data_IF_188770540829
#
_entry.id   IF_188770540829
#
_cell.length_a   1.000
_cell.length_b   1.000
_cell.length_c   1.000
_cell.angle_alpha   90.00
_cell.angle_beta   90.00
_cell.angle_gamma   90.00
#
_symmetry.space_group_name_H-M   'P 1'
#
loop_
_entity.id
_entity.type
_entity.pdbx_description
1 polymer ?
#
# COMPACT_ATOMS: atom_id res chain seq x y z
N UNK A 1 5.63 1.50 -29.04
CA UNK A 1 5.69 2.92 -28.75
C UNK A 1 6.54 3.36 -26.93
N UNK A 2 7.35 4.09 -27.13
CA UNK A 2 7.83 4.78 -25.56
C UNK A 2 6.59 5.71 -25.75
N UNK A 3 5.99 6.31 -24.24
CA UNK A 3 5.29 7.05 -24.11
C UNK A 3 6.07 7.92 -23.50
N UNK A 4 6.46 9.01 -23.79
CA UNK A 4 7.17 10.23 -23.90
C UNK A 4 6.06 11.25 -22.63
N UNK A 5 6.18 11.34 -21.49
CA UNK A 5 4.96 12.32 -20.29
C UNK A 5 6.22 13.76 -20.51
N UNK A 6 5.20 14.75 -20.70
CA UNK A 6 6.15 15.93 -20.74
C UNK A 6 5.86 16.39 -19.34
N UNK A 7 6.98 17.06 -18.73
CA UNK A 7 6.81 18.03 -17.62
C UNK A 7 5.81 18.79 -17.59
N UNK A 8 4.52 19.24 -18.65
CA UNK A 8 3.60 19.44 -18.47
C UNK A 8 2.38 18.45 -18.22
N UNK A 9 2.69 17.55 -18.83
CA UNK A 9 1.68 16.07 -18.21
C UNK A 9 1.88 15.65 -16.98
N UNK A 10 3.11 16.11 -16.58
CA UNK A 10 3.21 16.08 -14.59
C UNK A 10 2.51 16.69 -14.10
N UNK A 11 2.47 18.46 -14.37
CA UNK A 11 1.52 19.06 -14.44
C UNK A 11 0.20 19.26 -13.50
N UNK A 12 -0.33 17.50 -13.69
CA UNK A 12 -1.35 17.29 -13.34
C UNK A 12 -1.91 16.85 -11.97
N UNK A 13 -0.73 17.32 -11.31
CA UNK A 13 -0.39 17.02 -10.01
C UNK A 13 -0.69 17.90 -9.08
N UNK A 14 -1.91 18.97 -9.59
CA UNK A 14 -2.12 20.37 -8.50
C UNK A 14 -3.41 19.81 -8.34
N UNK A 15 -4.45 18.86 -8.62
CA UNK A 15 -5.39 18.54 -7.81
C UNK A 15 -5.46 17.25 -6.83
N UNK A 16 -4.20 16.58 -6.87
CA UNK A 16 -3.82 15.95 -5.69
C UNK A 16 -2.75 16.58 -4.54
N UNK A 17 -3.06 17.91 -4.29
CA UNK A 17 -2.53 18.28 -3.12
C UNK A 17 -3.80 18.05 -2.38
N UNK A 18 -2.74 17.33 -1.16
CA UNK A 18 -3.64 17.24 0.45
C UNK A 18 -4.49 18.31 0.73
N UNK A 19 -4.89 19.52 -0.21
CA UNK A 19 -5.80 20.66 0.68
C UNK A 19 -7.07 19.80 1.22
N UNK A 20 -7.21 18.80 1.04
CA UNK A 20 -8.43 18.14 1.76
C UNK A 20 -8.36 17.11 2.09
N UNK A 21 -7.09 16.40 2.12
CA UNK A 21 -6.21 14.87 3.05
C UNK A 21 -5.39 15.69 4.41
N UNK A 22 -5.16 15.04 5.56
CA UNK A 22 -4.51 15.26 6.25
C UNK A 22 -2.90 14.81 5.87
N UNK A 23 -2.95 14.61 5.29
CA UNK A 23 -1.66 13.72 4.58
C UNK A 23 -0.46 15.08 3.29
N UNK A 24 0.58 15.35 4.10
CA UNK A 24 1.46 16.05 3.32
C UNK A 24 2.73 15.38 2.74
N UNK A 25 2.79 14.22 2.91
CA UNK A 25 4.08 13.14 2.79
C UNK A 25 3.94 12.00 2.63
N UNK A 26 3.25 11.42 0.85
CA UNK A 26 3.23 10.26 0.36
C UNK A 26 4.46 9.71 0.29
N UNK A 27 4.14 8.68 1.01
CA UNK A 27 5.61 7.42 1.18
C UNK A 27 5.54 6.13 0.40
N UNK A 28 4.10 5.98 -0.04
CA UNK A 28 4.05 4.65 -1.01
C UNK A 28 2.72 4.53 -1.88
N UNK A 29 2.69 3.63 -2.95
CA UNK A 29 1.67 3.99 -4.18
C UNK A 29 1.52 2.54 -4.51
N UNK A 30 -0.17 2.03 -4.68
CA UNK A 30 0.31 0.50 -5.53
C UNK A 30 -1.04 0.87 -6.59
N UNK A 31 -1.38 0.14 -7.51
CA UNK A 31 -2.32 -0.01 -8.23
C UNK A 31 -3.28 -1.18 -7.59
N UNK A 32 -4.66 -1.14 -8.60
CA UNK A 32 -5.78 -2.42 -8.68
C UNK A 32 -4.68 -3.20 -10.34
N UNK A 33 -5.30 -4.31 -10.22
CA UNK A 33 -4.79 -5.24 -11.44
C UNK A 33 -5.35 -4.53 -12.40
N UNK A 34 -6.15 -3.73 -13.02
CA UNK A 34 -6.80 -2.66 -13.74
C UNK A 34 -6.42 -1.39 -14.57
N UNK A 35 -5.59 -1.15 -13.06
CA UNK A 35 -5.09 0.15 -13.31
C UNK A 35 -5.97 1.45 -13.10
N UNK A 36 -7.74 0.85 -12.64
CA UNK A 36 -8.66 1.64 -12.69
C UNK A 36 -8.65 2.32 -11.04
N UNK A 37 -7.63 1.90 -10.15
CA UNK A 37 -7.92 2.53 -9.09
C UNK A 37 -6.30 2.95 -8.56
N UNK A 38 -5.99 3.87 -7.92
CA UNK A 38 -4.72 4.25 -7.13
C UNK A 38 -5.08 4.14 -5.67
N UNK A 39 -3.98 3.42 -4.84
CA UNK A 39 -3.86 3.75 -3.65
C UNK A 39 -2.95 4.61 -3.15
N UNK A 40 -2.85 5.21 -1.75
CA UNK A 40 -1.75 5.94 -1.73
C UNK A 40 -1.64 5.51 -0.03
N UNK A 41 -0.37 5.62 0.95
CA UNK A 41 0.12 6.08 2.26
C UNK A 41 0.97 7.34 2.33
N UNK A 42 0.70 7.79 3.52
CA UNK A 42 1.56 8.35 3.83
C UNK A 42 2.07 8.88 5.23
N UNK A 43 2.80 10.00 5.73
CA UNK A 43 3.08 9.80 7.24
C UNK A 43 2.44 10.75 8.10
N UNK A 44 1.55 11.80 7.69
CA UNK A 44 0.87 12.38 8.59
C UNK A 44 -0.53 12.17 8.45
N UNK A 45 -1.21 11.62 7.91
CA UNK A 45 -2.68 11.19 8.20
C UNK A 45 -2.97 9.82 8.78
N UNK A 46 -1.56 9.07 8.99
CA UNK A 46 -1.54 7.30 8.98
C UNK A 46 -3.11 6.36 8.40
N UNK A 47 -3.32 6.82 7.25
CA UNK A 47 -4.06 6.62 6.23
C UNK A 47 -3.60 5.81 5.22
N UNK A 48 -4.57 4.47 4.42
CA UNK A 48 -4.57 4.39 2.64
C UNK A 48 -5.46 5.59 1.97
N UNK A 49 -5.46 6.17 1.28
CA UNK A 49 -6.62 6.69 0.60
C UNK A 49 -6.66 5.99 -0.79
N UNK A 50 -7.87 5.94 -1.17
CA UNK A 50 -8.14 5.38 -2.94
C UNK A 50 -9.07 6.63 -3.49
N UNK A 51 -8.43 6.43 -4.49
CA UNK A 51 -8.70 7.44 -5.78
C UNK A 51 -8.98 6.58 -6.83
N UNK A 52 -10.39 6.50 -7.73
CA UNK A 52 -10.87 6.15 -8.92
C UNK A 52 -10.15 6.61 -10.18
N UNK A 53 -9.63 6.08 -10.83
CA UNK A 53 -9.11 6.30 -12.47
C UNK A 53 -10.13 5.95 -13.51
N UNK A 54 -10.59 7.16 -14.29
CA UNK A 54 -10.78 6.80 -15.09
C UNK A 54 -10.69 6.76 -16.56
N UNK A 55 -9.27 6.48 -16.90
CA UNK A 55 -8.61 6.00 -17.90
C UNK A 55 -7.13 5.40 -16.57
N UNK A 56 -7.57 4.16 -17.27
CA UNK A 56 -6.29 3.08 -16.26
C UNK A 56 -4.68 3.68 -16.44
N UNK A 57 -3.88 3.75 -15.18
CA UNK A 57 -2.82 4.30 -15.15
C UNK A 57 -2.91 5.59 -15.39
N UNK A 58 -3.43 6.17 -15.67
CA UNK A 58 -3.63 7.98 -16.05
C UNK A 58 -4.01 8.22 -14.65
N UNK A 59 -3.40 8.60 -13.85
CA UNK A 59 -3.26 9.55 -12.46
C UNK A 59 -4.01 10.77 -12.68
N UNK A 60 -3.50 11.71 -13.61
CA UNK A 60 -4.80 12.76 -14.13
C UNK A 60 -6.25 12.34 -13.96
N UNK A 61 -6.74 11.25 -14.04
CA UNK A 61 -8.03 11.02 -14.11
C UNK A 61 -8.22 10.74 -12.88
N UNK A 62 -7.43 10.80 -11.80
CA UNK A 62 -7.66 10.50 -10.33
C UNK A 62 -9.50 11.91 -10.26
N UNK A 63 -10.99 11.23 -10.06
CA UNK A 63 -11.51 12.21 -9.22
C UNK A 63 -11.28 13.02 -8.18
N UNK A 64 -11.48 13.92 -7.88
CA UNK A 64 -11.44 14.61 -6.52
C UNK A 64 -12.69 14.76 -5.62
N UNK A 65 -13.43 14.07 -5.98
CA UNK A 65 -14.90 13.86 -5.52
C UNK A 65 -15.33 12.04 -4.62
N UNK A 66 -13.99 11.24 -5.20
CA UNK A 66 -14.24 9.94 -4.85
C UNK A 66 -13.18 9.68 -3.37
N UNK A 67 -12.86 10.95 -2.77
CA UNK A 67 -12.09 11.13 -1.55
C UNK A 67 -12.75 10.42 -0.46
N UNK A 68 -13.74 10.30 -0.16
CA UNK A 68 -14.36 9.57 1.17
C UNK A 68 -14.20 7.77 1.19
N UNK A 69 -13.12 7.21 0.59
CA UNK A 69 -12.91 6.26 0.57
C UNK A 69 -11.15 6.12 0.94
N UNK A 70 -11.27 6.89 1.91
CA UNK A 70 -9.59 6.15 3.28
C UNK A 70 -10.34 5.28 3.84
N UNK A 71 -9.04 5.13 4.50
CA UNK A 71 -8.79 3.66 5.94
C UNK A 71 -8.17 4.33 6.69
N UNK A 72 -8.63 4.44 7.96
CA UNK A 72 -7.59 4.75 9.37
C UNK A 72 -6.94 3.84 9.40
N UNK A 73 -5.43 3.46 9.64
CA UNK A 73 -4.35 2.31 10.13
C UNK A 73 -3.33 2.71 11.44
N UNK A 74 -4.49 4.38 12.36
CA UNK A 74 -3.24 5.28 12.78
C UNK A 74 -3.45 3.72 14.14
N UNK A 75 -4.16 2.60 14.81
CA UNK A 75 -4.03 1.64 15.59
C UNK A 75 -2.86 0.91 15.32
N UNK A 76 -2.26 1.02 13.95
CA UNK A 76 -1.37 -0.59 13.44
C UNK A 76 -0.27 0.06 12.68
N UNK A 77 -0.23 1.67 12.19
CA UNK A 77 0.64 1.75 11.74
C UNK A 77 0.58 3.24 11.82
N UNK A 78 1.38 3.83 12.36
CA UNK A 78 1.76 6.04 12.21
C UNK A 78 2.70 6.12 11.34
N UNK A 79 3.28 5.36 10.52
CA UNK A 79 4.09 5.89 9.52
C UNK A 79 4.16 4.90 8.47
N UNK A 80 3.37 4.69 8.21
CA UNK A 80 3.43 3.67 7.04
C UNK A 80 4.07 4.12 5.32
N UNK A 81 5.00 3.03 4.95
CA UNK A 81 5.81 3.13 3.94
C UNK A 81 5.69 2.01 2.88
N UNK A 82 4.99 1.26 2.81
CA UNK A 82 4.77 0.47 2.09
C UNK A 82 3.30 -0.40 2.10
N UNK A 83 2.66 -0.50 0.90
CA UNK A 83 1.41 -1.36 0.46
C UNK A 83 1.43 -2.07 -0.84
N UNK A 84 0.64 -3.23 -0.46
CA UNK A 84 0.48 -4.17 -1.34
C UNK A 84 -0.89 -4.84 -1.05
N UNK A 85 -1.34 -5.23 -2.32
CA UNK A 85 -2.37 -6.03 -2.09
C UNK A 85 -2.54 -7.34 -3.12
N UNK A 86 -2.98 -8.69 -2.24
CA UNK A 86 -3.21 -9.92 -3.33
C UNK A 86 -3.98 -9.57 -4.58
N UNK A 87 -3.88 -10.48 -5.65
CA UNK A 87 -4.50 -10.10 -6.73
C UNK A 87 -5.73 -9.74 -7.37
N UNK A 88 -6.62 -10.48 -6.02
CA UNK A 88 -8.05 -10.59 -5.98
C UNK A 88 -8.48 -9.13 -5.64
N UNK A 89 -7.77 -8.28 -4.82
CA UNK A 89 -8.13 -7.19 -3.80
C UNK A 89 -8.70 -6.96 -2.85
N UNK A 90 -9.14 -8.43 -2.32
CA UNK A 90 -9.84 -8.86 -0.59
C UNK A 90 -8.59 -8.57 0.09
N UNK A 91 -7.02 -8.45 0.13
CA UNK A 91 -6.35 -8.30 0.92
C UNK A 91 -5.61 -7.25 0.39
N UNK A 92 -5.43 -6.07 1.65
CA UNK A 92 -4.07 -5.54 1.78
C UNK A 92 -3.61 -5.51 3.07
N UNK A 93 -2.17 -5.19 2.65
CA UNK A 93 -0.78 -5.50 3.15
C UNK A 93 -0.58 -4.27 3.89
N UNK A 94 -0.08 -3.56 5.02
CA UNK A 94 0.80 -2.27 5.01
C UNK A 94 2.24 -2.41 6.14
N UNK A 95 2.91 -1.96 5.51
CA UNK A 95 4.53 -2.02 6.65
C UNK A 95 4.76 -0.37 6.71
N UNK A 96 5.43 -0.08 7.66
CA UNK A 96 5.76 1.08 8.56
C UNK A 96 6.90 1.01 9.25
N UNK A 97 7.37 2.10 9.58
CA UNK A 97 8.49 2.92 10.93
C UNK A 97 8.40 2.11 12.27
N UNK A 98 6.82 2.23 12.48
CA UNK A 98 6.71 2.36 13.89
C UNK A 98 5.89 0.96 14.49
N UNK A 99 5.71 0.04 13.77
CA UNK A 99 5.23 -1.02 14.30
C UNK A 99 5.97 -2.06 14.26
N UNK A 100 6.74 -1.96 13.46
CA UNK A 100 7.97 -3.33 13.32
C UNK A 100 7.16 -4.70 12.80
N UNK A 101 6.55 -4.64 11.52
CA UNK A 101 5.13 -5.89 11.08
C UNK A 101 4.84 -5.21 10.60
N UNK A 102 4.56 -6.12 10.05
CA UNK A 102 3.27 -6.57 8.31
C UNK A 102 1.69 -6.81 8.69
N UNK A 103 0.98 -5.34 8.69
CA UNK A 103 -0.55 -5.18 9.01
C UNK A 103 -1.27 -5.63 7.76
N UNK A 104 -1.81 -7.24 8.08
CA UNK A 104 -2.87 -8.00 6.82
C UNK A 104 -4.38 -7.19 7.00
N UNK A 105 -4.92 -6.35 6.32
CA UNK A 105 -6.08 -6.42 6.12
C UNK A 105 -7.09 -7.31 4.94
N UNK A 106 -8.56 -7.35 5.90
CA UNK A 106 -9.52 -8.42 4.94
C UNK A 106 -10.36 -7.28 3.85
N UNK A 107 -10.85 -7.15 2.94
CA UNK A 107 -11.49 -6.26 2.29
C UNK A 107 -13.04 -6.74 1.89
N UNK A 108 -14.01 -6.67 2.50
CA UNK A 108 -15.33 -7.13 2.01
C UNK A 108 -15.56 -7.01 0.53
N UNK A 109 -14.88 -5.66 0.37
CA UNK A 109 -15.25 -5.42 -1.45
C UNK A 109 -13.82 -5.13 -1.93
N UNK A 110 -13.48 -6.22 -3.13
CA UNK A 110 -12.16 -6.28 -3.22
C UNK A 110 -11.63 -4.39 -4.00
N UNK A 111 -10.66 -4.20 -3.48
CA UNK A 111 -9.80 -3.19 -3.82
C UNK A 111 -10.93 -1.60 -3.71
N UNK A 112 -11.44 -1.97 -2.48
CA UNK A 112 -12.44 -1.13 -1.44
C UNK A 112 -11.52 -0.90 -0.15
N UNK A 113 -11.13 0.00 0.08
CA UNK A 113 -10.77 0.38 1.39
C UNK A 113 -11.18 0.72 2.48
N UNK A 114 -12.36 1.60 2.16
CA UNK A 114 -14.02 1.81 3.27
C UNK A 114 -13.77 0.43 3.61
N UNK A 115 -13.74 -0.87 2.94
CA UNK A 115 -14.45 -1.79 3.60
C UNK A 115 -13.37 -2.72 4.11
N UNK A 116 -12.37 -2.11 4.61
CA UNK A 116 -10.91 -2.83 5.09
C UNK A 116 -11.73 -3.31 6.60
N UNK A 117 -10.39 -4.44 6.99
CA UNK A 117 -10.62 -4.82 9.30
C UNK A 117 -9.53 -5.26 8.86
N UNK A 118 -8.95 -4.83 9.88
CA UNK A 118 -7.11 -5.33 10.63
C UNK A 118 -7.88 -6.88 11.14
N UNK A 119 -6.81 -8.17 10.34
CA UNK A 119 -7.15 -9.29 10.52
C UNK A 119 -5.72 -9.75 11.02
N UNK A 120 -5.12 -9.76 10.77
CA UNK A 120 -3.57 -10.38 11.27
C UNK A 120 -2.30 -9.27 11.56
N UNK A 121 -1.57 -9.90 12.12
CA UNK A 121 0.04 -9.06 12.10
C UNK A 121 1.08 -9.97 11.64
N UNK A 122 2.46 -9.68 11.49
CA UNK A 122 3.52 -10.66 11.33
C UNK A 122 4.67 -9.45 12.01
N UNK A 123 5.05 -9.81 13.10
CA UNK A 123 6.13 -9.34 13.47
C UNK A 123 7.66 -9.49 12.66
N UNK A 124 8.15 -8.36 12.63
CA UNK A 124 9.74 -8.21 11.76
C UNK A 124 10.59 -7.69 12.69
N UNK A 125 10.41 -7.28 13.96
CA UNK A 125 11.28 -6.90 15.15
C UNK A 125 12.12 -7.70 15.21
N UNK A 126 12.53 -8.44 14.99
CA UNK A 126 13.84 -9.50 15.04
C UNK A 126 14.65 -9.48 13.91
N UNK A 127 14.10 -9.09 12.66
CA UNK A 127 14.76 -8.89 11.41
C UNK A 127 15.14 -7.22 10.46
N UNK A 128 13.74 -6.94 10.70
CA UNK A 128 13.55 -5.57 10.32
C UNK A 128 12.99 -4.48 10.91
N UNK A 129 13.35 -3.32 11.45
CA UNK A 129 12.59 -2.82 12.25
C UNK A 129 12.43 -1.82 11.78
N UNK A 130 12.91 -0.98 10.46
CA UNK A 130 12.08 0.07 9.44
C UNK A 130 12.04 -0.72 8.39
N UNK A 131 10.97 -0.81 8.41
CA UNK A 131 10.48 -1.59 6.74
C UNK A 131 9.66 -0.26 6.00
N UNK A 132 10.71 -0.20 4.75
CA UNK A 132 10.03 0.79 3.52
C UNK A 132 9.34 -0.14 2.53
N UNK A 133 9.08 -1.55 2.38
CA UNK A 133 8.46 -1.79 1.25
C UNK A 133 8.30 -3.22 1.37
N UNK A 134 6.80 -3.72 0.72
CA UNK A 134 6.61 -4.57 0.91
C UNK A 134 6.29 -5.36 -0.87
N UNK A 135 6.55 -6.46 -0.85
CA UNK A 135 5.99 -7.41 -2.25
C UNK A 135 5.54 -8.66 -2.11
N UNK A 136 4.87 -9.31 -2.65
CA UNK A 136 4.43 -10.65 -3.31
C UNK A 136 5.20 -11.05 -4.47
N UNK A 137 5.13 -12.49 -4.67
CA UNK A 137 5.06 -13.09 -6.03
C UNK A 137 3.76 -13.35 -6.44
N UNK A 138 3.62 -13.78 -7.64
CA UNK A 138 2.11 -13.35 -8.58
C UNK A 138 1.65 -15.12 -8.04
N UNK A 139 1.82 -16.14 -6.73
CA UNK A 139 0.69 -16.48 -6.21
C UNK A 139 0.94 -16.43 -4.66
N UNK A 140 1.62 -15.47 -4.53
CA UNK A 140 1.53 -14.91 -2.64
C UNK A 140 1.67 -16.00 -1.85
N UNK A 141 2.45 -17.09 -2.29
CA UNK A 141 3.64 -17.72 -1.34
C UNK A 141 5.01 -17.42 -1.14
N UNK A 142 5.53 -16.21 -1.42
CA UNK A 142 6.30 -15.60 -1.01
C UNK A 142 6.14 -13.85 -0.54
N UNK A 143 6.83 -13.55 0.75
CA UNK A 143 6.60 -12.17 0.65
C UNK A 143 8.15 -11.92 0.72
N UNK A 144 8.00 -10.24 0.09
CA UNK A 144 9.21 -9.66 0.24
C UNK A 144 9.14 -8.41 1.11
N UNK A 145 9.72 -8.17 2.04
CA UNK A 145 10.17 -7.04 3.17
C UNK A 145 11.43 -6.20 2.45
N UNK A 146 11.78 -5.06 2.36
CA UNK A 146 12.82 -4.20 2.88
C UNK A 146 12.69 -3.77 3.98
N UNK A 147 13.70 -2.79 4.08
CA UNK A 147 14.07 -1.68 4.66
C UNK A 147 15.32 -1.26 5.26
N UNK A 148 15.70 -0.30 6.41
CA UNK A 148 16.77 0.44 6.37
C UNK A 148 18.08 -0.08 7.59
N UNK A 149 17.52 -1.22 8.46
CA UNK A 149 18.27 -1.46 9.32
C UNK A 149 18.71 -2.68 8.57
N UNK A 150 18.40 -3.80 8.27
CA UNK A 150 18.98 -4.54 7.40
C UNK A 150 20.22 -4.14 6.26
N UNK A 151 19.56 -3.77 5.42
CA UNK A 151 20.64 -3.42 4.05
C UNK A 151 19.95 -4.34 3.03
N UNK A 152 19.03 -5.15 3.61
CA UNK A 152 18.83 -6.67 2.58
C UNK A 152 17.33 -6.65 1.98
N UNK A 153 17.07 -7.60 1.49
CA UNK A 153 15.93 -8.16 0.96
C UNK A 153 15.37 -9.47 2.25
N UNK A 154 14.50 -9.18 2.88
CA UNK A 154 13.96 -10.35 3.55
C UNK A 154 12.98 -10.91 3.08
N UNK A 155 12.82 -12.00 2.89
CA UNK A 155 12.04 -13.16 2.10
C UNK A 155 11.17 -14.24 3.15
N UNK A 156 10.47 -14.52 2.93
CA UNK A 156 9.03 -14.92 3.97
C UNK A 156 8.46 -16.04 2.51
N UNK A 157 8.53 -16.84 3.45
CA UNK A 157 7.84 -18.31 2.59
C UNK A 157 6.29 -18.20 3.32
N UNK A 158 4.92 -18.20 2.99
CA UNK A 158 3.72 -18.47 2.94
C UNK A 158 3.61 -19.71 2.63
N UNK A 159 3.32 -20.80 3.84
CA UNK A 159 2.40 -22.03 3.93
C UNK A 159 1.10 -21.95 3.55
N UNK A 160 0.20 -20.72 3.48
CA UNK A 160 -1.27 -20.61 2.67
C UNK A 160 -1.07 -19.24 1.99
N UNK A 161 -1.10 -18.79 0.37
CA UNK A 161 -0.97 -17.51 -0.07
C UNK A 161 -1.49 -16.29 0.35
N UNK A 162 -0.70 -15.25 0.54
CA UNK A 162 -1.02 -14.15 1.31
C UNK A 162 -1.63 -14.39 2.73
N UNK A 163 -1.52 -15.05 3.66
CA UNK A 163 -1.80 -15.49 4.82
C UNK A 163 -0.26 -15.34 5.72
N UNK A 164 -0.22 -13.80 6.07
CA UNK A 164 0.74 -13.59 6.66
C UNK A 164 1.24 -14.22 8.14
N UNK A 165 0.31 -14.53 8.70
CA UNK A 165 0.42 -15.27 9.99
C UNK A 165 0.73 -16.70 9.67
N UNK A 166 1.39 -17.47 8.11
CA UNK A 166 2.04 -18.72 8.35
C UNK A 166 3.59 -18.16 7.90
N UNK A 167 3.63 -17.00 7.56
CA UNK A 167 5.23 -16.88 7.21
C UNK A 167 6.06 -16.92 8.12
N UNK A 168 7.62 -17.66 7.24
CA UNK A 168 8.68 -18.26 7.82
C UNK A 168 9.30 -17.46 7.24
N UNK A 169 10.99 -17.39 7.60
CA UNK A 169 11.80 -16.76 7.20
C UNK A 169 12.34 -17.97 6.20
N UNK A 170 13.08 -17.43 4.95
CA UNK A 170 13.53 -18.16 4.00
C UNK A 170 14.72 -18.66 4.37
#
# INVERSE_FOLDING_TARGET
GSITYSSSDLAVGSNWKAADTDEDTFTSIAFNTAGTKIFLTGNDGDKVYECGLSTAFDVSTCDSHDRDDDFSITDEEKTPTGIAFNDDGTKMFVVGINGDEVNEYFLSTAFDVSTASAVATFDLSGVESHSQGIAFNSDGTLMFVIGSNGDDVNVYSLASAYVISTATLA
#
